data_IF_583869388349
#
_entry.id   IF_583869388349
#
_cell.length_a   1.000
_cell.length_b   1.000
_cell.length_c   1.000
_cell.angle_alpha   90.00
_cell.angle_beta   90.00
_cell.angle_gamma   90.00
#
_symmetry.space_group_name_H-M   'P 1'
#
loop_
_entity.id
_entity.type
_entity.pdbx_description
1 polymer ?
#
# COMPACT_ATOMS: atom_id res chain seq x y z
N UNK A 1 -30.19 -18.88 5.70
CA UNK A 1 -29.37 -19.29 4.16
C UNK A 1 -27.57 -19.31 5.29
N UNK A 2 -27.26 -20.03 4.90
CA UNK A 2 -25.54 -19.99 5.11
C UNK A 2 -25.04 -19.21 4.60
N UNK A 3 -24.33 -18.19 5.05
CA UNK A 3 -23.29 -17.09 5.01
C UNK A 3 -22.35 -17.81 3.84
N UNK A 4 -22.59 -17.04 2.45
CA UNK A 4 -21.10 -17.13 1.32
C UNK A 4 -20.11 -17.38 1.99
N UNK A 5 -18.71 -17.89 1.10
CA UNK A 5 -18.15 -19.07 1.48
C UNK A 5 -16.82 -17.20 2.05
N UNK A 6 -16.30 -16.80 2.34
CA UNK A 6 -15.64 -15.28 2.55
C UNK A 6 -14.20 -16.44 1.55
N UNK A 7 -14.16 -15.79 0.36
CA UNK A 7 -12.89 -15.97 -0.01
C UNK A 7 -11.65 -15.73 1.22
N UNK A 8 -10.93 -15.95 1.16
CA UNK A 8 -9.95 -15.53 1.64
C UNK A 8 -9.67 -14.18 1.09
N UNK A 9 -8.54 -13.01 1.73
CA UNK A 9 -8.48 -12.19 1.37
C UNK A 9 -7.58 -12.44 -0.18
N UNK A 10 -6.52 -13.95 -0.14
CA UNK A 10 -6.40 -14.74 -1.06
C UNK A 10 -7.04 -16.35 -1.37
N UNK A 11 -8.54 -16.35 -1.53
CA UNK A 11 -9.36 -17.46 -1.89
C UNK A 11 -9.35 -17.34 -3.12
N UNK A 12 -9.22 -19.07 -4.08
CA UNK A 12 -10.10 -18.91 -5.21
C UNK A 12 -11.56 -19.04 -5.07
N UNK A 13 -11.74 -18.46 -6.15
CA UNK A 13 -13.46 -18.75 -6.16
C UNK A 13 -14.00 -19.18 -7.65
N UNK A 14 -13.86 -20.45 -7.94
CA UNK A 14 -14.86 -21.02 -9.23
C UNK A 14 -14.20 -21.71 -10.42
N UNK A 15 -14.44 -22.47 -10.41
CA UNK A 15 -14.47 -23.60 -11.84
C UNK A 15 -14.89 -23.01 -13.06
N UNK A 16 -14.13 -23.19 -14.23
CA UNK A 16 -14.69 -23.57 -15.51
C UNK A 16 -13.63 -24.70 -15.92
N UNK A 17 -14.38 -25.74 -16.30
CA UNK A 17 -13.69 -27.06 -17.16
C UNK A 17 -12.72 -26.41 -18.10
N UNK A 18 -11.95 -27.27 -18.26
CA UNK A 18 -10.74 -27.02 -19.35
C UNK A 18 -8.90 -27.99 -19.15
N UNK A 19 -9.06 -28.79 -20.01
CA UNK A 19 -7.88 -29.79 -19.45
C UNK A 19 -6.43 -29.41 -19.58
N UNK A 20 -5.83 -29.61 -18.49
CA UNK A 20 -4.35 -30.04 -18.51
C UNK A 20 -3.48 -29.44 -18.86
N UNK A 21 -3.03 -28.50 -17.64
CA UNK A 21 -1.49 -28.74 -17.23
C UNK A 21 -1.48 -28.06 -15.96
N UNK A 22 -0.61 -29.23 -15.48
CA UNK A 22 -0.01 -29.05 -13.71
C UNK A 22 0.66 -27.85 -14.16
N UNK A 23 0.41 -26.39 -13.77
CA UNK A 23 1.80 -25.41 -13.49
C UNK A 23 1.88 -25.66 -12.08
N UNK A 24 3.02 -26.03 -11.53
CA UNK A 24 3.64 -25.47 -10.50
C UNK A 24 3.08 -23.97 -9.75
N UNK A 25 1.89 -23.88 -8.89
CA UNK A 25 1.83 -22.10 -9.11
C UNK A 25 2.91 -22.32 -7.67
N UNK A 26 4.10 -21.24 -7.56
CA UNK A 26 4.21 -20.65 -6.80
C UNK A 26 3.75 -19.58 -5.86
N UNK A 27 3.09 -19.93 -4.90
CA UNK A 27 2.40 -19.04 -4.60
C UNK A 27 3.06 -17.51 -3.72
N UNK A 28 3.29 -16.68 -4.10
CA UNK A 28 3.87 -15.57 -3.88
C UNK A 28 2.79 -14.64 -2.76
N UNK A 29 2.48 -14.44 -2.01
CA UNK A 29 1.80 -13.68 -1.04
C UNK A 29 2.49 -12.13 -0.38
N UNK A 30 2.80 -11.03 -1.25
CA UNK A 30 3.34 -9.79 -0.69
C UNK A 30 3.07 -9.04 0.27
N UNK A 31 3.82 -9.86 1.20
CA UNK A 31 4.38 -8.76 2.19
C UNK A 31 5.23 -7.91 1.17
N UNK A 32 4.83 -6.55 1.39
CA UNK A 32 5.65 -5.85 0.53
C UNK A 32 6.81 -5.57 0.49
N UNK A 33 7.69 -6.72 0.69
CA UNK A 33 9.09 -6.81 0.63
C UNK A 33 9.77 -7.31 -1.02
N UNK A 34 10.02 -6.45 -1.51
CA UNK A 34 10.84 -6.24 -2.86
C UNK A 34 11.31 -8.10 -3.92
N UNK A 35 10.51 -7.69 -4.93
CA UNK A 35 10.65 -8.33 -6.31
C UNK A 35 10.21 -7.70 -7.33
N UNK A 36 11.20 -6.66 -7.78
CA UNK A 36 10.58 -5.81 -8.67
C UNK A 36 10.41 -6.48 -10.07
N UNK A 37 9.76 -7.32 -10.71
CA UNK A 37 10.14 -7.18 -12.02
C UNK A 37 8.60 -7.24 -13.11
N UNK A 38 7.87 -6.14 -12.83
CA UNK A 38 6.87 -6.00 -14.10
C UNK A 38 7.09 -5.35 -15.26
N UNK A 39 6.80 -6.19 -16.19
CA UNK A 39 6.99 -5.91 -18.00
C UNK A 39 6.46 -4.96 -18.41
N UNK A 40 4.85 -4.31 -17.50
CA UNK A 40 4.99 -3.06 -17.88
C UNK A 40 5.88 -1.77 -17.86
N UNK A 41 6.97 -1.95 -16.94
CA UNK A 41 7.74 -1.24 -16.52
C UNK A 41 8.54 -1.21 -17.54
N UNK A 42 9.25 -1.84 -18.76
CA UNK A 42 10.16 -2.30 -19.37
C UNK A 42 9.73 -1.58 -20.66
N UNK A 43 8.77 -1.29 -21.28
CA UNK A 43 7.85 -0.49 -22.21
C UNK A 43 7.93 1.01 -21.62
N UNK A 44 7.16 1.45 -20.68
CA UNK A 44 7.68 2.57 -20.40
C UNK A 44 9.20 3.62 -19.92
N UNK A 45 9.84 2.35 -19.56
CA UNK A 45 11.40 2.59 -19.73
C UNK A 45 11.95 2.67 -20.82
N UNK A 46 11.70 2.04 -22.06
CA UNK A 46 12.08 2.72 -23.53
C UNK A 46 11.54 3.83 -23.97
N UNK A 47 10.41 4.24 -23.51
CA UNK A 47 10.31 5.31 -24.01
C UNK A 47 10.29 6.80 -23.32
N UNK A 48 10.92 6.57 -22.19
CA UNK A 48 11.22 7.51 -21.51
C UNK A 48 12.69 8.01 -21.17
N UNK A 49 13.45 6.27 -22.56
CA UNK A 49 14.87 6.62 -22.38
C UNK A 49 15.51 6.44 -21.34
N UNK A 50 15.62 5.23 -21.26
CA UNK A 50 16.19 4.15 -19.63
C UNK A 50 17.56 3.64 -20.19
N UNK A 51 18.44 4.26 -21.13
CA UNK A 51 19.43 4.52 -21.17
C UNK A 51 20.20 5.61 -20.43
N UNK A 52 21.26 5.88 -19.81
CA UNK A 52 21.92 6.37 -19.11
C UNK A 52 22.46 7.92 -20.15
N UNK A 53 21.48 8.90 -19.90
CA UNK A 53 22.06 10.06 -20.94
C UNK A 53 23.22 10.08 -20.50
N UNK A 54 24.84 10.67 -21.42
CA UNK A 54 26.18 10.54 -21.18
C UNK A 54 25.81 11.63 -19.91
N UNK A 55 26.44 10.93 -18.88
CA UNK A 55 27.33 12.32 -17.60
C UNK A 55 28.68 12.60 -18.05
N UNK A 56 28.24 14.05 -18.81
CA UNK A 56 29.49 14.61 -19.40
C UNK A 56 30.19 14.87 -17.91
N UNK A 57 31.00 13.96 -17.05
CA UNK A 57 32.13 14.75 -16.47
C UNK A 57 33.20 15.37 -17.61
N UNK A 58 32.94 16.75 -17.49
CA UNK A 58 34.31 17.25 -18.00
C UNK A 58 33.92 19.06 -17.71
N UNK A 59 35.08 19.70 -17.23
CA UNK A 59 34.88 21.21 -17.51
C UNK A 59 34.69 21.66 -18.87
N UNK A 60 33.99 21.36 -19.33
CA UNK A 60 32.87 22.15 -20.24
C UNK A 60 32.39 23.91 -20.55
N UNK A 61 33.39 24.49 -20.87
CA UNK A 61 33.27 25.64 -21.36
C UNK A 61 31.54 26.17 -21.80
N UNK A 62 30.71 25.65 -21.57
CA UNK A 62 29.53 25.99 -22.41
C UNK A 62 28.46 26.82 -21.24
N UNK A 63 27.52 27.35 -22.33
CA UNK A 63 26.41 28.35 -21.14
C UNK A 63 25.96 27.35 -20.19
N UNK A 64 25.75 27.76 -18.97
CA UNK A 64 24.53 27.00 -18.06
C UNK A 64 22.98 27.49 -18.29
N UNK A 65 22.34 27.38 -19.10
CA UNK A 65 21.01 26.99 -19.07
C UNK A 65 19.63 26.59 -18.43
N UNK A 66 20.21 25.52 -17.68
CA UNK A 66 19.48 24.92 -16.41
C UNK A 66 20.08 25.12 -15.21
N UNK A 67 20.21 25.60 -14.05
CA UNK A 67 20.78 25.38 -12.83
C UNK A 67 19.84 24.75 -11.19
N UNK A 68 20.48 24.02 -10.64
CA UNK A 68 19.26 23.65 -9.29
C UNK A 68 18.96 24.46 -9.01
N UNK A 69 18.81 26.15 -9.07
CA UNK A 69 18.04 26.94 -8.49
C UNK A 69 16.88 26.93 -9.29
N UNK A 70 16.93 26.86 -10.75
CA UNK A 70 15.60 27.23 -11.38
C UNK A 70 15.08 26.09 -11.68
N UNK A 71 15.35 24.91 -10.99
CA UNK A 71 14.95 23.48 -10.89
C UNK A 71 14.09 23.86 -9.56
N UNK A 72 14.61 24.35 -8.80
CA UNK A 72 14.05 24.32 -7.17
C UNK A 72 12.71 25.27 -7.74
N UNK A 73 13.25 26.38 -7.97
CA UNK A 73 11.92 27.50 -8.29
C UNK A 73 10.45 27.09 -8.67
N UNK A 74 10.89 26.15 -9.76
CA UNK A 74 9.65 25.22 -10.73
C UNK A 74 9.21 24.83 -9.74
N UNK A 75 9.82 23.72 -8.98
CA UNK A 75 9.19 22.63 -8.04
C UNK A 75 8.61 23.43 -6.66
N UNK A 76 8.88 24.68 -6.51
CA UNK A 76 8.19 25.56 -5.11
C UNK A 76 6.81 26.59 -5.74
N UNK A 77 6.76 26.71 -6.88
CA UNK A 77 6.02 27.32 -7.78
C UNK A 77 5.05 26.38 -8.01
N UNK A 78 5.21 24.84 -8.35
CA UNK A 78 4.41 24.57 -8.47
C UNK A 78 3.48 23.29 -7.63
N UNK A 79 4.52 23.53 -5.96
CA UNK A 79 3.93 23.31 -4.92
C UNK A 79 3.16 24.32 -3.80
N UNK A 80 3.02 25.73 -4.63
CA UNK A 80 2.61 26.55 -3.98
C UNK A 80 1.24 26.52 -4.70
N UNK A 81 1.27 26.22 -5.83
CA UNK A 81 0.41 26.77 -6.52
C UNK A 81 -1.10 25.35 -6.61
N UNK A 82 -0.33 24.10 -5.96
CA UNK A 82 -1.13 23.11 -5.78
C UNK A 82 -1.81 23.46 -4.01
N UNK A 83 -0.85 23.79 -3.37
CA UNK A 83 -1.38 24.09 -1.78
C UNK A 83 -2.40 25.03 -2.24
N UNK A 84 -2.35 26.13 -3.25
CA UNK A 84 -3.06 27.29 -2.86
C UNK A 84 -4.13 27.30 -4.36
N UNK A 85 -4.53 26.06 -4.72
CA UNK A 85 -5.42 25.89 -5.92
C UNK A 85 -5.60 26.68 -7.34
N UNK A 86 -4.38 26.59 -7.42
CA UNK A 86 -4.09 27.89 -8.45
C UNK A 86 -3.71 27.25 -9.57
N UNK A 87 -4.57 26.82 -10.40
CA UNK A 87 -4.58 25.38 -11.51
C UNK A 87 -3.55 26.09 -13.07
N UNK A 88 -3.76 27.26 -12.96
CA UNK A 88 -3.12 28.27 -13.97
C UNK A 88 -1.19 28.35 -14.08
N UNK A 89 -1.24 28.71 -13.14
CA UNK A 89 0.29 28.68 -12.42
C UNK A 89 0.75 26.98 -11.86
N UNK A 90 0.04 25.99 -11.63
CA UNK A 90 0.40 24.37 -11.90
C UNK A 90 0.62 24.12 -12.94
N UNK A 91 0.08 24.79 -13.96
CA UNK A 91 -0.04 23.91 -15.34
C UNK A 91 0.93 24.87 -16.70
N UNK A 92 1.48 26.06 -15.99
CA UNK A 92 2.07 27.13 -16.65
C UNK A 92 3.58 26.46 -17.27
N UNK A 93 4.40 25.39 -16.57
CA UNK A 93 5.54 24.72 -17.21
C UNK A 93 5.42 23.74 -18.20
N UNK A 94 4.00 23.39 -18.21
CA UNK A 94 4.01 22.02 -18.64
C UNK A 94 3.29 22.72 -20.41
N UNK A 95 3.79 21.55 -21.19
CA UNK A 95 3.18 21.72 -22.56
C UNK A 95 2.98 20.11 -23.37
N UNK A 96 1.86 20.46 -24.20
CA UNK A 96 1.18 19.40 -25.19
C UNK A 96 0.29 18.27 -24.23
N UNK A 97 0.68 16.97 -24.43
CA UNK A 97 -0.20 16.24 -23.96
C UNK A 97 0.51 16.33 -22.52
N UNK A 98 1.59 16.47 -22.10
CA UNK A 98 1.92 16.33 -20.42
C UNK A 98 1.27 17.75 -19.45
N UNK A 99 1.07 18.54 -20.52
CA UNK A 99 -0.31 19.65 -19.80
C UNK A 99 -1.54 18.89 -19.22
N UNK A 100 -1.97 18.39 -20.53
CA UNK A 100 -3.47 17.58 -20.48
C UNK A 100 -3.23 16.67 -19.15
N UNK A 101 -2.70 15.74 -19.26
CA UNK A 101 -2.69 14.32 -17.67
C UNK A 101 -2.43 15.54 -16.89
N UNK A 102 -1.42 16.89 -16.28
CA UNK A 102 -1.10 17.22 -15.38
C UNK A 102 -2.17 18.09 -15.08
N UNK A 103 -3.30 18.34 -15.95
CA UNK A 103 -4.50 19.18 -15.25
C UNK A 103 -5.25 18.02 -15.07
N UNK A 104 -5.92 16.95 -15.55
CA UNK A 104 -6.44 15.98 -14.63
C UNK A 104 -5.70 15.45 -13.69
N UNK A 105 -4.67 15.31 -13.57
CA UNK A 105 -3.63 15.05 -11.65
C UNK A 105 -4.06 16.21 -10.58
N UNK A 106 -3.90 17.43 -11.23
CA UNK A 106 -3.86 18.66 -9.96
C UNK A 106 -5.70 18.53 -9.74
N UNK A 107 -7.07 18.40 -10.71
CA UNK A 107 -7.62 18.71 -10.62
C UNK A 107 -8.43 17.24 -9.00
N UNK A 108 -7.66 16.00 -9.78
CA UNK A 108 -7.80 14.65 -8.65
C UNK A 108 -7.08 15.02 -7.37
N UNK A 109 -5.60 15.71 -6.95
CA UNK A 109 -5.58 15.98 -6.23
C UNK A 109 -5.99 17.30 -5.42
N UNK A 110 -6.93 17.94 -5.52
CA UNK A 110 -7.34 18.98 -5.52
C UNK A 110 -8.52 18.08 -4.57
N UNK A 111 -8.95 16.97 -4.75
CA UNK A 111 -9.74 16.58 -4.55
C UNK A 111 -9.87 15.59 -2.62
N UNK A 112 -7.88 15.32 -2.65
CA UNK A 112 -7.79 14.86 -1.40
C UNK A 112 -7.29 15.86 -0.06
N UNK A 113 -7.51 16.09 1.07
CA UNK A 113 -7.81 16.64 2.01
C UNK A 113 -5.82 16.61 2.04
N UNK A 114 -5.08 17.18 2.06
CA UNK A 114 -3.29 17.13 2.20
C UNK A 114 -2.98 17.95 3.63
N UNK A 115 -2.21 17.50 4.56
CA UNK A 115 -1.44 18.04 5.88
C UNK A 115 -0.03 18.81 5.08
N UNK A 116 0.21 17.71 3.89
CA UNK A 116 1.46 18.01 3.32
C UNK A 116 1.50 18.03 2.28
N UNK A 117 1.67 19.03 0.88
CA UNK A 117 1.83 18.53 -0.36
C UNK A 117 2.70 19.30 -1.45
N UNK A 118 3.99 18.64 -1.30
CA UNK A 118 5.11 19.59 -2.23
C UNK A 118 5.83 18.47 -3.19
N UNK A 119 6.41 19.18 -4.05
CA UNK A 119 7.47 18.10 -4.75
C UNK A 119 8.92 18.26 -4.82
N UNK A 120 9.81 18.01 -4.21
CA UNK A 120 11.26 17.81 -3.72
C UNK A 120 11.83 16.77 -5.16
N UNK A 121 12.92 17.48 -5.25
CA UNK A 121 13.95 16.85 -6.07
C UNK A 121 14.61 15.60 -5.35
N UNK A 122 14.80 14.22 -5.75
CA UNK A 122 15.26 13.48 -5.74
C UNK A 122 17.00 13.12 -6.64
N UNK A 123 16.59 13.49 -7.77
CA UNK A 123 17.57 13.14 -8.99
C UNK A 123 17.56 13.96 -10.28
N UNK A 124 18.68 14.24 -10.59
CA UNK A 124 19.04 14.90 -12.08
C UNK A 124 19.62 14.55 -13.16
N UNK A 125 19.61 14.38 -14.18
CA UNK A 125 20.37 13.54 -15.47
C UNK A 125 20.16 14.05 -16.52
N UNK A 126 21.17 14.55 -17.52
CA UNK A 126 21.29 14.88 -18.89
C UNK A 126 22.15 15.89 -19.15
N UNK A 127 21.88 16.61 -20.09
CA UNK A 127 22.65 18.03 -20.76
C UNK A 127 21.85 19.41 -19.73
N UNK A 128 22.44 20.10 -18.73
CA UNK A 128 21.99 21.24 -18.15
C UNK A 128 22.85 22.60 -19.06
N UNK A 129 23.85 22.35 -19.90
CA UNK A 129 24.51 23.48 -20.60
C UNK A 129 24.15 23.11 -22.44
N UNK A 130 24.62 24.63 -22.94
CA UNK A 130 24.37 24.72 -24.39
C UNK A 130 25.34 24.39 -24.95
N UNK A 131 26.00 23.51 -25.39
CA UNK A 131 27.13 23.27 -25.96
C UNK A 131 27.57 23.06 -26.83
N UNK A 132 26.81 22.93 -28.13
CA UNK A 132 25.88 22.61 -29.65
C UNK A 132 25.11 23.23 -30.33
N UNK A 133 24.53 24.80 -29.48
CA UNK A 133 23.14 25.85 -29.53
C UNK A 133 22.33 24.82 -29.40
N UNK A 134 21.61 23.67 -29.06
CA UNK A 134 20.93 22.59 -28.82
C UNK A 134 19.97 22.88 -28.05
N UNK A 135 20.23 23.62 -26.73
CA UNK A 135 19.60 24.36 -25.79
C UNK A 135 19.91 23.34 -24.87
N UNK A 136 19.26 23.37 -23.51
CA UNK A 136 19.25 22.45 -22.07
C UNK A 136 17.94 21.52 -22.06
N UNK A 137 18.63 19.52 -21.93
CA UNK A 137 17.60 18.89 -21.93
C UNK A 137 17.55 18.02 -20.46
N UNK A 138 16.88 17.80 -19.45
CA UNK A 138 17.05 17.28 -18.34
C UNK A 138 16.42 16.62 -17.61
N UNK A 139 16.77 15.05 -17.73
CA UNK A 139 15.80 13.95 -16.95
C UNK A 139 15.35 14.02 -15.49
N UNK A 140 14.81 14.80 -14.80
CA UNK A 140 14.43 15.28 -13.25
C UNK A 140 13.15 13.71 -12.46
N UNK A 141 14.12 12.94 -11.84
CA UNK A 141 13.39 12.24 -10.87
C UNK A 141 12.64 13.27 -9.41
N UNK A 142 11.16 13.88 -9.34
CA UNK A 142 10.67 14.32 -8.60
C UNK A 142 9.83 13.37 -7.58
N UNK A 143 9.88 13.75 -6.20
CA UNK A 143 9.35 13.13 -5.25
C UNK A 143 7.72 14.22 -5.38
N UNK A 144 6.75 13.17 -5.44
CA UNK A 144 5.37 14.37 -4.66
C UNK A 144 5.40 13.97 -3.70
N UNK A 145 6.01 14.50 -2.69
CA UNK A 145 6.38 14.29 -0.90
C UNK A 145 4.45 14.82 -0.08
N UNK A 146 3.74 14.17 0.22
CA UNK A 146 2.76 13.99 0.69
C UNK A 146 2.30 13.50 1.97
N UNK A 147 1.45 13.92 3.06
CA UNK A 147 0.78 13.91 4.41
C UNK A 147 -0.94 13.61 4.15
N UNK A 148 -1.53 12.88 3.81
CA UNK A 148 -3.01 12.68 3.93
C UNK A 148 -3.20 13.31 5.28
N UNK A 149 -4.00 14.40 5.36
CA UNK A 149 -4.56 14.56 6.83
C UNK A 149 -5.23 13.48 7.83
N UNK A 150 -4.94 13.15 8.79
CA UNK A 150 -5.59 12.00 9.46
C UNK A 150 -5.33 10.65 9.29
N UNK A 151 -4.57 10.32 8.24
CA UNK A 151 -4.23 9.05 7.73
C UNK A 151 -2.74 8.66 7.63
N UNK A 152 -1.75 9.25 7.21
CA UNK A 152 -0.79 9.00 7.23
C UNK A 152 -0.04 10.50 8.36
N UNK A 153 0.85 9.15 9.33
CA UNK A 153 1.34 9.79 10.62
C UNK A 153 2.89 10.35 10.34
N UNK A 154 3.05 10.06 9.09
CA UNK A 154 4.47 10.70 8.72
C UNK A 154 4.00 10.94 7.20
N UNK A 155 5.47 12.03 6.48
CA UNK A 155 5.02 12.02 5.27
C UNK A 155 5.59 10.83 4.22
N UNK A 156 5.10 10.62 3.19
CA UNK A 156 5.52 9.39 2.23
C UNK A 156 5.59 10.00 1.40
N UNK A 157 5.92 9.29 0.10
CA UNK A 157 5.98 9.82 -1.35
C UNK A 157 5.81 9.35 -2.64
N UNK A 158 5.21 9.82 -3.75
CA UNK A 158 5.22 8.88 -5.09
C UNK A 158 6.48 9.56 -6.00
N UNK A 159 6.92 8.89 -6.71
CA UNK A 159 8.15 9.14 -7.48
C UNK A 159 7.48 9.10 -9.06
N UNK A 160 7.78 10.85 -9.75
CA UNK A 160 7.83 10.86 -11.24
C UNK A 160 8.91 11.15 -11.72
N UNK A 161 9.13 11.10 -13.02
CA UNK A 161 10.38 11.55 -13.90
C UNK A 161 9.60 12.34 -14.78
N UNK A 162 10.63 13.57 -14.94
CA UNK A 162 10.47 14.91 -15.88
C UNK A 162 11.02 15.28 -16.88
N UNK A 163 10.72 15.41 -17.56
CA UNK A 163 11.37 16.05 -19.04
C UNK A 163 11.69 17.12 -18.81
N UNK A 164 12.63 18.01 -18.84
CA UNK A 164 12.85 19.77 -18.91
C UNK A 164 13.30 19.61 -20.20
N UNK A 165 12.71 21.24 -20.80
CA UNK A 165 14.02 21.21 -22.09
C UNK A 165 13.68 23.01 -21.27
N UNK A 166 14.90 23.91 -22.61
CA UNK A 166 15.11 25.16 -22.38
C UNK A 166 15.76 25.24 -23.67
N UNK A 167 15.53 26.01 -24.29
CA UNK A 167 15.90 26.40 -25.53
C UNK A 167 16.89 27.58 -25.84
N UNK A 168 16.87 28.89 -24.80
CA UNK A 168 17.92 29.25 -24.55
C UNK A 168 17.73 30.33 -23.11
N UNK A 169 18.73 30.74 -22.68
CA UNK A 169 18.76 31.80 -21.61
C UNK A 169 17.87 32.31 -21.06
N UNK A 170 17.30 32.92 -21.94
CA UNK A 170 16.16 33.95 -21.95
C UNK A 170 14.89 33.28 -22.06
N UNK A 171 14.45 31.82 -22.85
CA UNK A 171 13.63 31.15 -22.77
C UNK A 171 12.94 30.68 -21.29
N UNK A 172 11.91 30.29 -20.98
CA UNK A 172 11.46 29.92 -19.93
C UNK A 172 11.35 28.27 -19.67
N UNK A 173 12.13 27.40 -18.79
CA UNK A 173 11.89 25.83 -18.62
C UNK A 173 10.59 25.45 -18.58
N UNK A 174 10.35 24.34 -19.91
CA UNK A 174 9.35 23.71 -20.23
C UNK A 174 9.37 22.26 -19.84
N UNK A 175 8.18 21.65 -19.26
CA UNK A 175 7.84 20.36 -18.73
C UNK A 175 7.41 19.74 -20.30
N UNK A 176 7.92 18.73 -20.78
CA UNK A 176 7.38 18.13 -22.05
C UNK A 176 7.07 16.43 -21.83
N UNK A 177 7.53 16.10 -20.78
CA UNK A 177 7.19 14.80 -21.28
C UNK A 177 6.77 14.36 -18.98
N UNK A 178 5.68 13.61 -18.49
CA UNK A 178 6.06 12.95 -17.02
C UNK A 178 5.35 11.71 -17.38
N UNK A 179 6.35 10.81 -16.67
CA UNK A 179 5.99 9.65 -16.55
C UNK A 179 6.32 8.67 -15.36
N UNK A 180 6.27 7.43 -15.02
CA UNK A 180 6.81 6.96 -13.97
C UNK A 180 8.29 7.28 -13.41
N UNK A 181 8.67 7.69 -12.03
CA UNK A 181 10.11 7.45 -12.13
C UNK A 181 10.76 6.02 -12.18
N UNK A 182 12.29 5.46 -12.60
CA UNK A 182 12.57 4.20 -12.86
C UNK A 182 13.36 3.93 -11.56
N UNK A 183 12.70 4.42 -10.55
CA UNK A 183 13.43 4.76 -9.39
C UNK A 183 15.25 5.38 -9.28
N UNK A 184 15.28 6.52 -8.34
CA UNK A 184 16.32 7.07 -7.94
C UNK A 184 17.75 6.37 -6.99
N UNK A 185 18.33 6.56 -7.57
CA UNK A 185 19.44 6.10 -6.86
C UNK A 185 19.11 4.48 -6.87
N UNK A 186 19.07 3.78 -7.88
CA UNK A 186 18.88 2.16 -7.59
C UNK A 186 17.47 1.97 -6.80
N UNK A 187 16.75 2.85 -5.96
CA UNK A 187 15.53 2.56 -4.71
C UNK A 187 14.33 2.33 -5.69
N UNK A 188 13.78 1.32 -6.36
CA UNK A 188 13.11 0.69 -7.08
C UNK A 188 12.00 0.74 -6.38
N UNK A 189 12.00 0.19 -5.02
CA UNK A 189 11.29 -0.19 -3.76
C UNK A 189 10.47 0.96 -3.40
N UNK A 190 10.69 1.87 -3.80
CA UNK A 190 9.97 3.45 -3.14
C UNK A 190 8.96 3.73 -4.35
N UNK A 191 8.82 3.07 -5.60
CA UNK A 191 7.97 3.71 -6.57
C UNK A 191 6.80 3.10 -6.33
N UNK A 192 5.82 4.13 -5.57
CA UNK A 192 4.50 3.72 -5.14
C UNK A 192 2.99 4.00 -6.52
N UNK A 193 4.14 4.51 -7.82
CA UNK A 193 3.16 4.97 -8.80
C UNK A 193 2.78 3.78 -9.61
N UNK A 194 1.78 3.52 -10.23
CA UNK A 194 0.53 4.82 -10.10
C UNK A 194 -0.21 4.62 -8.81
N UNK A 195 -1.02 6.00 -8.31
CA UNK A 195 -1.53 6.14 -7.56
C UNK A 195 -2.97 6.81 -8.08
N UNK A 196 -4.11 6.35 -7.43
CA UNK A 196 -5.81 6.90 -8.17
C UNK A 196 -5.70 8.05 -8.86
N UNK A 197 -5.00 8.69 -7.96
CA UNK A 197 -4.76 10.61 -9.00
C UNK A 197 -4.51 10.71 -10.19
N UNK A 198 -3.45 9.64 -10.34
CA UNK A 198 -2.88 9.63 -11.51
C UNK A 198 -3.48 8.22 -12.96
N UNK A 199 -4.20 7.70 -12.25
CA UNK A 199 -5.17 6.49 -13.12
C UNK A 199 -6.13 7.20 -13.64
N UNK A 200 -7.12 7.70 -12.56
CA UNK A 200 -8.41 8.30 -13.47
C UNK A 200 -8.57 9.82 -13.79
N UNK A 201 -9.34 9.64 -15.10
CA UNK A 201 -9.16 11.24 -15.84
C UNK A 201 -10.31 11.87 -14.80
N UNK A 202 -11.39 11.27 -14.22
CA UNK A 202 -11.87 12.23 -12.66
C UNK A 202 -12.23 11.12 -11.57
N UNK A 203 -11.63 11.59 -10.67
CA UNK A 203 -11.50 10.90 -9.38
C UNK A 203 -13.00 10.93 -8.63
N UNK A 204 -13.61 9.74 -8.23
CA UNK A 204 -14.84 10.53 -7.15
C UNK A 204 -14.43 9.91 -5.90
N UNK A 205 -14.34 10.96 -5.01
CA UNK A 205 -13.99 10.86 -3.43
C UNK A 205 -15.01 11.08 -2.45
N UNK A 206 -15.38 10.37 -1.38
CA UNK A 206 -15.99 10.30 -0.40
C UNK A 206 -15.42 10.51 0.41
N UNK A 207 -15.70 11.39 1.55
CA UNK A 207 -14.87 12.01 2.26
C UNK A 207 -15.70 11.81 3.87
N UNK A 208 -15.67 11.03 4.71
CA UNK A 208 -16.19 10.86 6.11
C UNK A 208 -15.37 11.02 7.13
N UNK A 209 -15.62 10.88 8.56
CA UNK A 209 -14.88 11.26 9.60
C UNK A 209 -13.65 10.82 9.92
N UNK A 210 -13.38 9.33 9.13
CA UNK A 210 -12.44 8.51 9.34
C UNK A 210 -11.90 8.11 7.76
N UNK A 211 -12.29 8.26 6.92
CA UNK A 211 -12.10 7.60 5.46
C UNK A 211 -12.10 8.54 4.32
N UNK A 212 -11.36 8.16 3.40
CA UNK A 212 -11.28 8.35 2.36
C UNK A 212 -11.60 7.67 1.06
N UNK A 213 -12.94 7.17 0.97
CA UNK A 213 -12.92 6.28 -0.45
C UNK A 213 -13.05 6.92 -1.59
N UNK A 214 -12.36 6.31 -2.68
CA UNK A 214 -11.93 6.94 -3.67
C UNK A 214 -11.97 6.08 -4.73
N UNK A 215 -12.51 6.31 -6.08
CA UNK A 215 -13.04 5.40 -7.12
C UNK A 215 -12.96 6.25 -8.37
N UNK A 216 -12.91 5.98 -9.45
CA UNK A 216 -13.35 6.70 -11.06
C UNK A 216 -14.54 6.80 -10.73
N UNK A 217 -14.69 8.17 -11.47
CA UNK A 217 -16.33 8.32 -11.54
C UNK A 217 -17.09 7.75 -11.76
N UNK A 218 -17.04 6.70 -12.90
CA UNK A 218 -18.11 6.52 -13.50
C UNK A 218 -18.64 4.97 -12.72
N UNK A 219 -17.77 4.87 -11.26
CA UNK A 219 -17.93 3.96 -10.19
C UNK A 219 -18.99 4.62 -9.04
N UNK A 220 -19.02 6.43 -8.71
CA UNK A 220 -19.66 6.87 -8.04
C UNK A 220 -20.57 6.45 -7.07
N UNK A 221 -21.72 6.00 -7.78
CA UNK A 221 -22.72 5.01 -7.11
C UNK A 221 -22.51 4.40 -5.95
N UNK A 222 -21.46 3.46 -6.67
CA UNK A 222 -20.94 2.23 -5.99
C UNK A 222 -20.18 2.42 -4.64
N UNK A 223 -19.42 3.45 -4.84
CA UNK A 223 -18.14 4.53 -3.94
C UNK A 223 -19.34 4.92 -2.94
N UNK A 224 -20.36 5.63 -3.50
CA UNK A 224 -21.52 6.18 -2.45
C UNK A 224 -21.87 5.15 -1.50
N UNK A 225 -22.10 4.01 -1.93
CA UNK A 225 -23.20 2.62 -1.51
C UNK A 225 -22.17 2.01 -0.55
N UNK A 226 -20.92 2.14 -0.51
CA UNK A 226 -20.11 1.21 0.19
C UNK A 226 -19.58 2.15 1.39
N UNK A 227 -19.37 3.10 0.98
CA UNK A 227 -18.23 4.46 2.03
C UNK A 227 -19.06 4.52 3.78
N UNK A 228 -20.26 4.18 3.58
CA UNK A 228 -20.86 4.06 4.87
C UNK A 228 -20.24 3.06 5.65
N UNK A 229 -20.17 1.48 4.89
CA UNK A 229 -19.86 0.39 5.85
C UNK A 229 -18.52 0.58 6.05
N UNK A 230 -17.65 0.79 5.43
CA UNK A 230 -16.12 1.26 4.55
C UNK A 230 -16.09 1.72 6.25
N UNK A 231 -16.56 3.27 6.50
CA UNK A 231 -16.37 4.31 7.71
C UNK A 231 -16.69 3.86 8.88
N UNK A 232 -17.38 2.87 9.29
CA UNK A 232 -18.30 2.46 9.70
C UNK A 232 -16.73 1.13 10.42
N UNK A 233 -15.96 0.36 9.77
CA UNK A 233 -14.93 -0.40 9.96
C UNK A 233 -14.22 0.68 10.60
N UNK A 234 -13.69 1.30 9.75
CA UNK A 234 -12.67 2.28 10.17
C UNK A 234 -13.06 2.78 11.91
N UNK A 235 -13.95 3.39 11.74
CA UNK A 235 -14.33 3.69 13.17
C UNK A 235 -14.00 3.06 14.46
N UNK A 236 -14.57 1.93 14.17
CA UNK A 236 -14.37 0.79 15.25
C UNK A 236 -13.11 0.20 15.28
N UNK A 237 -12.34 0.04 13.93
CA UNK A 237 -11.14 -0.59 14.34
C UNK A 237 -10.02 0.77 15.10
N UNK A 238 -10.56 2.11 14.86
CA UNK A 238 -9.64 2.70 15.36
C UNK A 238 -10.27 2.79 17.48
N UNK A 239 -11.33 3.03 17.33
CA UNK A 239 -11.60 2.43 18.59
C UNK A 239 -11.25 1.48 19.48
N UNK A 240 -11.18 0.22 18.75
CA UNK A 240 -11.25 -1.01 19.19
C UNK A 240 -8.92 -0.51 19.53
N UNK A 241 -8.32 -0.12 18.70
CA UNK A 241 -6.95 0.29 19.12
C UNK A 241 -6.72 1.28 20.29
N UNK A 242 -7.64 2.56 20.68
CA UNK A 242 -7.63 3.34 20.90
C UNK A 242 -7.80 2.34 22.72
N UNK A 243 -8.82 1.88 22.45
CA UNK A 243 -9.10 1.08 23.95
C UNK A 243 -8.02 -0.03 24.34
N UNK A 244 -7.51 -0.41 23.63
CA UNK A 244 -6.91 -1.99 23.79
C UNK A 244 -5.19 -1.48 23.27
N UNK A 245 -4.98 -0.85 22.17
CA UNK A 245 -3.24 -0.92 21.72
C UNK A 245 -2.65 -0.28 22.37
N UNK A 246 -1.51 -0.26 22.30
CA UNK A 246 -0.31 0.52 23.49
C UNK A 246 -0.19 1.51 23.26
N UNK A 247 -0.20 2.64 24.27
CA UNK A 247 -0.46 3.83 24.22
C UNK A 247 1.23 4.49 23.90
N UNK A 248 1.78 3.97 23.66
CA UNK A 248 3.60 4.48 22.99
C UNK A 248 3.10 3.71 21.73
N UNK A 249 2.03 3.99 20.82
CA UNK A 249 2.04 3.58 19.67
C UNK A 249 1.99 5.17 18.66
N UNK A 250 2.06 5.52 17.24
CA UNK A 250 2.21 6.24 16.83
C UNK A 250 1.29 5.62 15.59
N UNK A 251 0.10 5.86 14.93
CA UNK A 251 -0.85 4.85 14.46
C UNK A 251 -2.09 5.95 13.83
N UNK A 252 -2.24 5.60 12.17
CA UNK A 252 -3.38 6.53 12.14
C UNK A 252 -4.61 6.65 12.80
N UNK A 253 -5.50 7.29 12.64
CA UNK A 253 -6.65 8.39 12.60
C UNK A 253 -7.79 8.00 12.02
N UNK A 254 -6.90 7.47 10.46
CA UNK A 254 -8.03 7.51 9.32
C UNK A 254 -7.59 6.85 8.00
N UNK A 255 -8.28 6.17 6.92
CA UNK A 255 -7.63 5.65 6.26
C UNK A 255 -8.27 6.01 4.58
N UNK A 256 -6.85 5.77 3.74
CA UNK A 256 -7.20 5.69 2.44
C UNK A 256 -7.80 4.20 1.71
N UNK A 257 -9.14 4.20 1.23
CA UNK A 257 -9.44 3.07 0.29
C UNK A 257 -9.88 3.55 -0.62
N UNK A 258 -9.36 2.75 -1.60
CA UNK A 258 -9.44 2.84 -3.32
C UNK A 258 -10.65 1.38 -3.65
N UNK A 259 -11.57 2.10 -4.54
CA UNK A 259 -12.44 0.83 -4.96
C UNK A 259 -12.61 0.69 -6.51
N UNK A 260 -11.86 -0.48 -7.01
CA UNK A 260 -11.53 -0.71 -8.26
C UNK A 260 -11.89 -2.31 -8.91
N UNK A 261 -12.91 -2.19 -9.72
CA UNK A 261 -13.14 -3.14 -10.21
C UNK A 261 -12.63 -3.93 -11.56
N UNK A 262 -11.85 -2.93 -12.22
CA UNK A 262 -11.06 -3.66 -13.43
C UNK A 262 -9.71 -4.24 -12.42
N UNK A 263 -9.86 -5.42 -12.96
CA UNK A 263 -8.33 -6.01 -11.61
C UNK A 263 -7.21 -5.67 -12.61
N UNK A 264 -6.86 -5.23 -13.53
CA UNK A 264 -5.46 -4.61 -14.10
C UNK A 264 -5.35 -3.12 -13.71
N UNK A 265 -6.12 -2.64 -13.20
CA UNK A 265 -6.57 -0.97 -12.31
C UNK A 265 -5.66 -1.73 -11.45
N UNK A 266 -6.48 -2.17 -10.85
CA UNK A 266 -6.17 -3.11 -9.37
C UNK A 266 -5.30 -3.14 -9.06
N UNK A 267 -4.25 -4.18 -9.80
CA UNK A 267 -2.80 -4.81 -9.93
C UNK A 267 -2.14 -3.78 -9.87
N UNK A 268 -2.58 -2.55 -10.67
CA UNK A 268 -1.60 -1.81 -10.89
C UNK A 268 -0.88 -0.91 -10.08
N UNK A 269 -2.15 -0.20 -8.72
CA UNK A 269 -2.14 0.25 -8.10
C UNK A 269 -1.09 0.52 -6.80
N UNK A 270 -0.08 1.52 -6.41
CA UNK A 270 0.77 1.59 -6.07
C UNK A 270 1.80 0.75 -6.04
N UNK A 271 2.33 0.90 -7.10
CA UNK A 271 3.59 -0.26 -7.94
C UNK A 271 3.48 -1.60 -7.52
N UNK A 272 2.07 -2.29 -6.90
CA UNK A 272 2.14 -3.17 -6.21
C UNK A 272 2.13 -4.19 -7.46
N UNK A 273 2.33 -5.86 -6.90
CA UNK A 273 1.93 -7.15 -8.08
C UNK A 273 0.67 -7.41 -7.35
N UNK A 274 -0.66 -7.60 -7.73
CA UNK A 274 -1.33 -8.29 -7.14
C UNK A 274 -1.60 -9.69 -7.91
N UNK A 275 -1.88 -10.59 -6.79
CA UNK A 275 -2.38 -12.28 -7.51
C UNK A 275 -3.31 -12.25 -7.50
N UNK A 276 -4.09 -13.25 -8.96
CA UNK A 276 -5.27 -12.67 -8.95
C UNK A 276 -6.33 -13.54 -8.63
N UNK A 277 -6.21 -13.70 -7.29
CA UNK A 277 -7.36 -13.54 -6.37
C UNK A 277 -7.41 -12.72 -5.10
N UNK A 278 -6.47 -11.60 -5.21
CA UNK A 278 -6.67 -11.35 -4.03
C UNK A 278 -8.01 -10.24 -3.95
N UNK A 279 -9.04 -9.97 -2.93
CA UNK A 279 -9.94 -9.32 -2.85
C UNK A 279 -10.10 -7.67 -2.13
N UNK A 280 -8.42 -7.75 -1.04
CA UNK A 280 -8.47 -6.20 -0.99
C UNK A 280 -6.53 -6.45 -0.32
N UNK A 281 -6.14 -4.96 -0.52
CA UNK A 281 -4.58 -5.07 -0.05
C UNK A 281 -4.52 -3.68 0.50
N UNK A 282 -3.80 -4.05 1.71
CA UNK A 282 -3.31 -2.72 2.60
C UNK A 282 -1.51 -2.79 1.88
N UNK A 283 -1.20 -1.47 1.24
CA UNK A 283 0.26 -1.33 0.77
C UNK A 283 1.03 -0.59 1.70
N UNK A 284 1.54 -0.88 2.52
CA UNK A 284 2.46 0.06 3.61
C UNK A 284 2.84 0.86 2.44
N UNK A 285 2.91 2.04 3.13
CA UNK A 285 3.84 3.40 2.44
C UNK A 285 4.58 3.84 3.53
N UNK A 286 6.48 3.54 2.66
CA UNK A 286 7.40 4.37 3.34
C UNK A 286 7.71 5.97 3.38
N UNK A 287 8.04 6.32 4.78
CA UNK A 287 8.23 7.49 4.85
C UNK A 287 9.11 8.41 3.65
N UNK A 288 8.75 9.49 3.31
CA UNK A 288 9.71 10.26 2.37
C UNK A 288 11.10 10.46 3.60
N UNK A 289 12.21 10.13 2.96
CA UNK A 289 13.91 10.41 3.30
C UNK A 289 14.45 11.45 2.31
N UNK A 290 14.50 12.65 2.46
CA UNK A 290 15.20 13.33 1.26
C UNK A 290 16.44 12.86 0.89
N UNK A 291 17.16 12.43 1.89
CA UNK A 291 18.80 11.95 2.20
C UNK A 291 19.09 10.91 1.38
N UNK A 292 18.34 9.99 1.51
CA UNK A 292 18.51 8.49 1.24
C UNK A 292 19.41 7.94 1.73
N UNK A 293 19.69 7.94 2.90
CA UNK A 293 21.09 7.91 3.81
C UNK A 293 21.12 6.54 4.28
N UNK A 294 20.07 6.27 4.87
CA UNK A 294 19.37 4.51 5.15
C UNK A 294 19.79 3.56 4.35
N UNK A 295 19.96 2.60 5.07
CA UNK A 295 19.74 1.27 3.82
C UNK A 295 18.17 1.16 4.07
N UNK A 296 18.19 -0.12 3.41
CA UNK A 296 16.69 -0.55 3.03
C UNK A 296 16.46 -1.27 4.58
N UNK A 297 17.14 -1.44 5.52
CA UNK A 297 17.02 -2.16 6.74
C UNK A 297 16.80 -0.68 7.26
N UNK A 298 16.55 0.51 7.19
CA UNK A 298 16.24 1.37 8.28
C UNK A 298 14.81 1.99 7.69
N UNK A 299 13.96 1.49 7.11
CA UNK A 299 13.07 2.11 6.48
C UNK A 299 11.95 2.30 7.36
N UNK A 300 11.31 3.11 7.90
CA UNK A 300 10.03 3.63 8.57
C UNK A 300 8.93 3.89 7.50
N UNK A 301 7.68 3.59 8.40
CA UNK A 301 6.80 3.43 6.96
C UNK A 301 5.42 4.81 7.58
N UNK A 302 5.35 5.88 7.03
CA UNK A 302 4.33 6.64 6.86
C UNK A 302 3.16 6.44 7.47
N UNK A 303 2.57 5.85 6.40
CA UNK A 303 0.87 4.93 6.34
C UNK A 303 0.76 4.15 5.57
N UNK A 304 -0.31 4.21 4.81
CA UNK A 304 -0.50 2.81 4.14
C UNK A 304 -1.60 3.47 3.15
N UNK A 305 -2.42 2.27 2.02
CA UNK A 305 -3.10 2.84 1.04
C UNK A 305 -3.72 1.29 0.90
N UNK A 306 -5.31 1.56 1.34
CA UNK A 306 -5.89 0.25 0.85
C UNK A 306 -6.64 -0.14 -0.45
N UNK A 307 -6.52 -0.94 -0.74
CA UNK A 307 -7.23 -1.25 -2.14
C UNK A 307 -8.19 -2.11 -1.66
N UNK A 308 -9.62 -2.19 -2.56
CA UNK A 308 -10.54 -3.20 -2.58
C UNK A 308 -10.96 -3.12 -3.88
N UNK A 309 -10.94 -4.78 -4.30
CA UNK A 309 -11.57 -5.34 -5.78
C UNK A 309 -13.04 -5.62 -5.39
N UNK A 310 -13.87 -4.31 -6.08
CA UNK A 310 -15.50 -3.94 -6.09
C UNK A 310 -16.37 -5.20 -7.57
N UNK A 311 -15.20 -6.27 -7.80
CA UNK A 311 -16.04 -6.62 -8.79
C UNK A 311 -16.14 -8.40 -8.30
N UNK A 312 -15.24 -8.86 -6.85
CA UNK A 312 -15.70 -9.94 -6.07
C UNK A 312 -17.15 -10.24 -5.20
N UNK A 313 -17.34 -11.13 -4.71
CA UNK A 313 -18.40 -11.50 -4.19
C UNK A 313 -18.86 -10.73 -2.97
N UNK A 314 -17.58 -10.62 -2.00
CA UNK A 314 -17.81 -9.38 -0.85
C UNK A 314 -18.73 -8.28 -1.64
N UNK A 315 -18.52 -7.17 -2.52
CA UNK A 315 -19.36 -6.34 -3.01
C UNK A 315 -20.68 -6.67 -4.13
N UNK A 316 -20.68 -7.71 -4.51
CA UNK A 316 -21.28 -8.49 -5.57
C UNK A 316 -22.59 -9.16 -4.79
N UNK A 317 -22.26 -9.73 -3.57
CA UNK A 317 -23.04 -10.61 -3.20
C UNK A 317 -24.58 -10.30 -2.64
N UNK A 318 -25.73 -10.43 -3.46
CA UNK A 318 -27.00 -10.03 -3.25
C UNK A 318 -27.76 -9.73 -1.74
N UNK A 319 -26.87 -10.33 -0.94
CA UNK A 319 -27.71 -10.90 0.55
C UNK A 319 -26.64 -10.31 1.51
N UNK A 320 -25.61 -11.19 1.54
CA UNK A 320 -24.55 -9.86 2.82
C UNK A 320 -23.46 -9.48 2.13
N UNK A 321 -24.04 -8.87 1.30
CA UNK A 321 -22.65 -7.59 1.03
C UNK A 321 -22.68 -6.57 2.10
N UNK A 322 -23.17 -6.10 2.81
CA UNK A 322 -22.78 -5.24 3.61
C UNK A 322 -21.95 -5.48 4.84
N UNK A 323 -22.42 -6.68 5.18
CA UNK A 323 -21.11 -7.24 6.24
C UNK A 323 -20.12 -7.91 5.62
N UNK A 324 -19.80 -8.10 4.17
CA UNK A 324 -18.86 -8.67 3.62
C UNK A 324 -17.61 -7.57 3.44
N UNK A 325 -18.55 -5.80 3.05
CA UNK A 325 -17.95 -5.10 2.72
C UNK A 325 -17.34 -4.75 4.10
N UNK A 326 -17.85 -4.67 5.46
CA UNK A 326 -17.53 -4.32 6.89
C UNK A 326 -16.22 -5.37 6.86
N UNK A 327 -16.44 -6.84 6.76
CA UNK A 327 -15.82 -7.47 7.16
C UNK A 327 -13.95 -7.51 6.39
N UNK A 328 -13.81 -7.28 4.99
CA UNK A 328 -12.84 -6.54 4.58
C UNK A 328 -11.94 -5.25 5.00
N UNK A 329 -13.05 -4.39 5.05
CA UNK A 329 -12.46 -3.00 5.97
C UNK A 329 -11.74 -3.13 7.15
N UNK A 330 -12.77 -3.86 8.04
CA UNK A 330 -12.01 -4.30 9.37
C UNK A 330 -10.23 -4.76 8.78
N UNK A 331 -10.60 -6.20 7.83
CA UNK A 331 -9.20 -6.75 7.41
C UNK A 331 -7.97 -6.12 7.20
N UNK A 332 -8.36 -4.93 6.18
CA UNK A 332 -7.53 -4.85 5.73
C UNK A 332 -7.03 -2.99 6.56
N UNK A 333 -8.03 -2.56 7.54
CA UNK A 333 -7.78 -1.44 8.23
C UNK A 333 -6.84 -2.09 9.01
N UNK A 334 -6.83 -3.49 9.73
CA UNK A 334 -6.00 -3.95 11.15
C UNK A 334 -4.57 -3.66 10.31
N UNK A 335 -4.48 -4.11 9.29
CA UNK A 335 -3.07 -3.84 8.69
C UNK A 335 -2.63 -2.55 8.53
N UNK A 336 -3.91 -1.81 8.06
CA UNK A 336 -3.14 -0.15 8.15
C UNK A 336 -2.84 0.49 9.43
N UNK A 337 -3.35 0.20 10.54
CA UNK A 337 -3.04 0.66 11.66
C UNK A 337 -1.82 0.14 12.22
N UNK A 338 -1.68 -0.84 12.09
CA UNK A 338 -0.19 -1.23 12.16
C UNK A 338 0.99 -1.10 11.74
N UNK A 339 0.98 -1.07 10.11
CA UNK A 339 2.15 -1.04 9.12
C UNK A 339 3.20 0.31 9.48
N UNK A 340 2.80 1.28 10.19
CA UNK A 340 3.78 2.22 10.33
C UNK A 340 4.13 2.10 12.04
N UNK A 341 3.91 1.02 12.62
CA UNK A 341 5.41 0.44 13.63
C UNK A 341 6.28 -0.54 13.11
N UNK A 342 6.36 -1.00 11.71
CA UNK A 342 6.84 -2.12 11.37
C UNK A 342 8.36 -1.08 11.65
N UNK A 343 9.42 -2.15 11.98
CA UNK A 343 10.66 -1.92 12.28
C UNK A 343 11.37 -2.20 10.66
N UNK A 344 11.97 -0.95 10.79
CA UNK A 344 12.83 -0.76 9.57
C UNK A 344 13.53 -1.92 9.46
N UNK A 345 14.26 -2.74 10.67
CA UNK A 345 14.98 -3.73 10.08
C UNK A 345 14.59 -5.38 9.60
N UNK A 346 13.23 -5.20 9.05
CA UNK A 346 12.56 -6.23 8.23
C UNK A 346 14.03 -6.85 6.97
N UNK A 347 14.97 -6.64 6.69
CA UNK A 347 16.27 -7.23 6.25
C UNK A 347 16.03 -8.67 5.32
N UNK A 348 16.88 -8.51 4.77
CA UNK A 348 16.49 -10.14 4.15
C UNK A 348 16.83 -11.43 4.85
N UNK A 349 16.93 -11.32 5.96
CA UNK A 349 16.78 -12.65 6.64
C UNK A 349 15.20 -12.93 7.76
N UNK A 350 14.93 -13.95 7.37
CA UNK A 350 13.77 -14.63 7.59
C UNK A 350 13.20 -14.44 8.93
N UNK A 351 14.33 -14.36 10.09
CA UNK A 351 14.09 -14.03 11.23
C UNK A 351 13.66 -12.56 11.55
N UNK A 352 14.04 -11.46 10.88
CA UNK A 352 13.70 -10.09 10.89
C UNK A 352 12.19 -9.66 10.37
N UNK A 353 11.42 -10.90 10.25
CA UNK A 353 10.02 -10.29 9.61
C UNK A 353 9.42 -10.52 10.34
N UNK A 354 8.30 -9.72 10.33
CA UNK A 354 6.86 -10.13 10.82
C UNK A 354 6.41 -10.99 10.81
N UNK A 355 5.97 -11.93 11.48
CA UNK A 355 6.15 -13.46 10.86
C UNK A 355 4.58 -13.43 10.99
N UNK A 356 4.27 -14.46 9.77
CA UNK A 356 2.97 -14.57 8.91
C UNK A 356 1.80 -14.59 9.20
N UNK A 357 1.67 -15.48 10.40
CA UNK A 357 0.58 -16.02 11.43
C UNK A 357 -0.21 -14.98 12.14
N UNK A 358 1.03 -14.02 12.44
CA UNK A 358 0.98 -12.73 13.25
C UNK A 358 -0.28 -11.70 11.88
N UNK A 359 0.30 -11.20 11.63
CA UNK A 359 -0.24 -10.24 10.33
C UNK A 359 -1.83 -10.63 9.71
N UNK A 360 -1.79 -11.95 9.35
CA UNK A 360 -3.07 -12.13 8.83
C UNK A 360 -3.80 -12.36 9.95
N UNK A 361 -3.76 -13.35 10.84
CA UNK A 361 -4.22 -13.55 11.93
C UNK A 361 -4.87 -12.53 13.12
N UNK A 362 -4.07 -11.28 13.32
CA UNK A 362 -3.80 -10.33 13.82
C UNK A 362 -5.54 -9.36 12.94
N UNK A 363 -5.60 -9.25 11.25
CA UNK A 363 -6.20 -8.68 10.42
C UNK A 363 -7.27 -9.64 10.92
N UNK A 364 -8.07 -11.47 10.39
CA UNK A 364 -9.05 -11.68 10.67
C UNK A 364 -9.57 -11.61 11.81
N UNK A 365 -8.46 -11.69 13.03
CA UNK A 365 -8.86 -11.14 14.38
C UNK A 365 -9.92 -10.27 14.37
N UNK A 366 -9.08 -8.89 14.03
CA UNK A 366 -10.24 -7.74 14.05
C UNK A 366 -11.27 -7.75 13.38
N UNK A 367 -11.28 -8.22 12.30
CA UNK A 367 -12.59 -8.38 11.71
C UNK A 367 -14.02 -9.55 11.91
N UNK A 368 -13.23 -10.66 12.62
CA UNK A 368 -13.90 -11.41 13.48
C UNK A 368 -14.67 -11.26 14.33
N UNK A 369 -14.06 -10.31 15.05
CA UNK A 369 -14.20 -9.50 16.43
C UNK A 369 -15.94 -8.76 16.56
N UNK A 370 -15.80 -8.04 15.38
CA UNK A 370 -16.89 -7.16 14.92
C UNK A 370 -17.97 -8.14 14.51
N UNK A 371 -17.95 -9.33 14.06
CA UNK A 371 -18.73 -10.26 13.16
C UNK A 371 -18.59 -11.71 13.79
N UNK A 372 -18.73 -11.74 15.13
CA UNK A 372 -18.77 -13.38 15.26
C UNK A 372 -19.73 -14.15 15.27
N UNK A 373 -20.48 -14.40 14.12
CA UNK A 373 -20.69 -15.02 13.35
C UNK A 373 -20.34 -15.92 12.43
N UNK A 374 -19.67 -14.78 11.89
CA UNK A 374 -19.10 -15.14 10.29
C UNK A 374 -17.73 -15.80 11.07
N UNK A 375 -17.18 -15.02 12.05
CA UNK A 375 -15.92 -16.19 12.14
C UNK A 375 -15.51 -17.09 12.62
N UNK A 376 -17.61 -17.57 13.39
CA UNK A 376 -17.64 -19.08 13.65
C UNK A 376 -18.11 -19.69 12.43
N UNK A 377 -18.62 -19.24 11.36
CA UNK A 377 -19.34 -19.73 10.17
C UNK A 377 -17.52 -20.37 9.65
N UNK A 378 -16.54 -19.25 9.37
CA UNK A 378 -15.23 -19.26 9.02
C UNK A 378 -14.75 -20.59 9.44
N UNK A 379 -14.42 -20.56 10.80
CA UNK A 379 -13.78 -21.98 11.74
C UNK A 379 -14.39 -23.09 10.97
N UNK A 380 -15.99 -23.39 11.02
CA UNK A 380 -16.96 -24.47 10.46
C UNK A 380 -16.56 -24.80 8.80
N UNK A 381 -16.04 -24.08 8.13
CA UNK A 381 -15.71 -24.34 6.48
C UNK A 381 -14.12 -24.46 6.50
N UNK A 382 -13.38 -23.81 7.07
CA UNK A 382 -11.99 -23.73 7.03
C UNK A 382 -11.18 -24.44 7.49
N UNK A 383 -11.61 -25.23 8.53
CA UNK A 383 -11.10 -25.98 9.66
C UNK A 383 -11.85 -27.14 10.15
N UNK A 384 -13.19 -27.16 10.24
CA UNK A 384 -13.56 -28.44 11.03
C UNK A 384 -13.61 -29.31 10.20
N UNK A 385 -13.55 -30.73 10.71
CA UNK A 385 -12.52 -31.72 9.40
C UNK A 385 -11.68 -31.94 8.47
N UNK A 386 -10.92 -30.58 8.52
CA UNK A 386 -9.80 -30.79 7.81
C UNK A 386 -8.55 -31.19 8.44
N UNK A 387 -7.83 -31.44 7.83
CA UNK A 387 -6.31 -31.93 8.49
C UNK A 387 -5.28 -30.30 8.76
N UNK A 388 -4.56 -30.05 9.59
CA UNK A 388 -3.75 -28.65 10.34
C UNK A 388 -2.63 -29.74 11.01
N UNK A 389 -0.76 -28.65 10.69
CA UNK A 389 0.40 -29.42 10.89
C UNK A 389 -0.03 -29.39 12.47
N UNK A 390 -0.55 -28.30 13.55
CA UNK A 390 -0.69 -28.24 14.61
C UNK A 390 0.83 -27.33 14.87
N UNK A 391 1.15 -26.63 13.87
CA UNK A 391 2.37 -25.40 13.68
C UNK A 391 1.56 -24.42 13.78
N UNK A 392 2.30 -23.25 14.00
CA UNK A 392 2.06 -21.86 13.47
C UNK A 392 2.28 -22.00 11.92
N UNK A 393 1.44 -21.44 11.35
CA UNK A 393 1.60 -21.31 9.85
C UNK A 393 2.85 -20.23 9.34
N UNK A 394 3.78 -20.59 8.43
CA UNK A 394 5.19 -19.51 8.18
C UNK A 394 4.31 -19.30 6.55
N UNK A 395 3.56 -19.30 6.23
CA UNK A 395 3.39 -19.09 4.76
C UNK A 395 1.73 -19.44 4.57
N UNK A 396 0.93 -18.64 3.64
CA UNK A 396 -0.23 -19.24 2.94
C UNK A 396 -0.87 -20.24 2.90
N UNK A 397 0.39 -21.24 2.61
CA UNK A 397 -0.01 -22.32 2.04
C UNK A 397 -0.64 -22.21 0.29
N UNK A 398 -1.00 -23.65 -0.06
CA UNK A 398 -1.71 -23.82 -1.72
C UNK A 398 -2.82 -24.25 -1.22
N UNK A 399 -3.56 -23.93 -2.47
CA UNK A 399 -5.40 -24.82 -2.82
C UNK A 399 -6.33 -24.38 -1.42
N UNK A 400 -6.71 -25.23 -1.12
CA UNK A 400 -7.72 -25.12 0.55
C UNK A 400 -6.37 -24.97 1.65
N UNK A 401 -5.51 -25.51 1.51
CA UNK A 401 -4.76 -25.05 3.09
C UNK A 401 -4.33 -23.35 2.74
N UNK A 402 -4.85 -22.29 2.00
CA UNK A 402 -4.65 -20.90 2.00
C UNK A 402 -5.83 -21.07 3.35
N UNK A 403 -7.21 -21.17 2.73
CA UNK A 403 -8.16 -20.74 3.94
C UNK A 403 -7.74 -21.43 5.40
N UNK A 404 -7.54 -22.47 5.93
CA UNK A 404 -6.96 -23.04 6.90
C UNK A 404 -6.22 -22.10 7.45
N UNK A 405 -5.01 -22.17 6.84
CA UNK A 405 -3.87 -21.37 7.51
C UNK A 405 -4.18 -19.76 7.57
N UNK A 406 -5.08 -18.94 7.36
CA UNK A 406 -5.94 -18.03 7.72
C UNK A 406 -6.43 -18.16 9.08
N UNK A 407 -7.44 -18.87 9.04
CA UNK A 407 -8.71 -19.12 9.82
C UNK A 407 -8.05 -19.38 11.45
N UNK A 408 -6.71 -20.57 11.59
CA UNK A 408 -6.35 -20.70 12.63
C UNK A 408 -5.06 -19.94 12.86
N UNK A 409 -4.42 -18.98 12.03
CA UNK A 409 -3.67 -17.68 12.23
C UNK A 409 -4.81 -16.92 13.05
N UNK A 410 -6.01 -16.77 12.58
CA UNK A 410 -6.89 -15.76 13.54
C UNK A 410 -7.30 -16.23 14.93
N UNK A 411 -7.16 -17.81 15.03
CA UNK A 411 -7.70 -18.59 16.40
C UNK A 411 -6.07 -18.05 17.07
N UNK A 412 -4.75 -18.57 16.58
CA UNK A 412 -3.55 -18.09 18.01
C UNK A 412 -4.11 -16.48 18.34
N UNK A 413 -4.54 -15.38 17.73
CA UNK A 413 -4.14 -14.46 18.07
C UNK A 413 -5.62 -14.17 18.86
N UNK A 414 -6.55 -14.93 18.82
CA UNK A 414 -7.78 -15.19 19.49
C UNK A 414 -7.93 -15.86 20.70
N UNK A 415 -7.29 -16.64 20.76
CA UNK A 415 -6.38 -17.58 21.66
C UNK A 415 -5.63 -16.61 22.80
N UNK A 416 -5.10 -15.52 22.64
CA UNK A 416 -4.17 -15.05 23.14
C UNK A 416 -5.20 -13.63 24.34
N UNK A 417 -5.81 -13.71 23.39
CA UNK A 417 -7.18 -12.34 23.44
C UNK A 417 -8.26 -12.65 24.69
N UNK A 418 -8.68 -14.42 24.53
CA UNK A 418 -9.58 -15.07 25.34
C UNK A 418 -8.76 -15.74 27.06
N UNK A 419 -7.11 -15.45 26.84
CA UNK A 419 -6.33 -16.24 27.98
C UNK A 419 -5.82 -14.74 28.74
N UNK A 420 -5.70 -14.05 27.84
CA UNK A 420 -5.05 -12.71 29.14
C UNK A 420 -5.17 -11.04 28.34
N UNK A 421 -6.91 -11.31 27.76
CA UNK A 421 -7.24 -10.40 27.42
C UNK A 421 -6.78 -9.35 26.01
N UNK A 422 -7.39 -8.42 25.42
CA UNK A 422 -7.14 -7.97 24.11
C UNK A 422 -5.98 -6.93 24.07
N UNK A 423 -5.78 -6.32 25.32
CA UNK A 423 -4.93 -5.51 25.27
C UNK A 423 -3.47 -6.46 25.72
N UNK A 424 -3.67 -7.53 25.76
CA UNK A 424 -2.07 -8.47 25.32
C UNK A 424 -2.06 -9.08 23.94
N UNK A 425 -3.35 -9.21 23.29
CA UNK A 425 -2.89 -9.96 22.08
C UNK A 425 -2.52 -8.43 21.22
N UNK A 426 -3.14 -7.13 21.24
CA UNK A 426 -2.44 -5.94 20.70
C UNK A 426 -1.12 -5.62 20.78
N UNK A 427 -0.47 -5.83 22.12
CA UNK A 427 0.78 -5.74 22.76
C UNK A 427 1.45 -6.73 22.12
N UNK A 428 1.28 -7.95 21.85
CA UNK A 428 1.56 -8.85 20.86
C UNK A 428 2.05 -8.72 19.91
N UNK A 429 1.09 -8.56 19.06
CA UNK A 429 0.97 -7.74 17.70
C UNK A 429 1.78 -6.46 17.55
N UNK A 430 1.67 -5.88 18.00
CA UNK A 430 2.69 -4.58 18.28
C UNK A 430 3.99 -5.01 18.08
N UNK A 431 5.03 -5.79 19.47
CA UNK A 431 5.64 -5.83 19.57
C UNK A 431 6.32 -6.71 18.54
N UNK A 432 5.44 -7.81 17.77
CA UNK A 432 6.16 -8.68 16.48
C UNK A 432 6.56 -7.46 15.56
N UNK A 433 5.60 -6.58 15.26
CA UNK A 433 6.08 -5.70 14.04
C UNK A 433 7.24 -4.42 14.63
N UNK A 434 7.18 -4.34 15.60
CA UNK A 434 8.57 -3.46 15.75
C UNK A 434 9.94 -4.81 16.44
N UNK A 435 9.58 -5.87 16.42
CA UNK A 435 10.25 -6.36 16.90
C UNK A 435 10.70 -7.97 16.31
N UNK A 436 10.50 -8.19 15.47
CA UNK A 436 9.91 -9.59 14.65
C UNK A 436 10.74 -10.85 14.89
N UNK A 437 12.13 -10.78 15.87
CA UNK A 437 12.96 -11.66 16.18
C UNK A 437 13.36 -12.23 17.36
N UNK A 438 11.91 -11.57 18.40
CA UNK A 438 11.84 -11.96 20.22
C UNK A 438 10.58 -12.76 20.54
N UNK A 439 9.80 -13.63 19.76
CA UNK A 439 8.80 -14.36 19.55
C UNK A 439 8.83 -15.08 21.23
N UNK A 440 9.90 -16.06 21.44
CA UNK A 440 9.66 -16.41 22.46
C UNK A 440 9.60 -16.24 23.89
N UNK A 441 10.07 -14.38 24.29
CA UNK A 441 9.89 -13.90 24.77
C UNK A 441 8.15 -12.85 24.96
N UNK A 442 8.13 -12.55 23.26
CA UNK A 442 7.18 -11.90 23.27
C UNK A 442 5.72 -12.86 23.86
N UNK A 443 5.69 -14.18 23.64
CA UNK A 443 4.64 -15.02 24.12
C UNK A 443 4.72 -15.16 25.50
N UNK A 444 5.69 -15.16 26.34
CA UNK A 444 5.84 -15.36 27.39
C UNK A 444 5.22 -14.08 28.50
N UNK A 445 5.55 -12.98 27.62
CA UNK A 445 4.96 -11.83 28.47
C UNK A 445 3.62 -11.89 27.75
N UNK A 446 3.08 -12.17 26.74
CA UNK A 446 1.83 -12.28 26.44
C UNK A 446 0.84 -13.14 27.08
N UNK A 447 0.96 -14.41 27.24
CA UNK A 447 0.45 -15.75 27.66
C UNK A 447 1.03 -16.55 28.93
N UNK A 448 2.11 -16.07 29.29
CA UNK A 448 2.63 -16.87 30.42
C UNK A 448 3.27 -18.01 29.81
N UNK A 449 3.82 -18.39 27.93
CA UNK A 449 4.20 -19.60 27.58
C UNK A 449 5.56 -19.31 26.72
N UNK A 450 6.43 -20.43 26.60
CA UNK A 450 7.20 -20.27 25.61
C UNK A 450 6.79 -20.58 24.26
N UNK A 451 7.65 -20.76 23.41
CA UNK A 451 6.76 -20.79 21.92
C UNK A 451 6.12 -22.16 21.90
N UNK A 452 7.16 -23.19 22.54
CA UNK A 452 6.72 -24.55 22.14
C UNK A 452 5.40 -24.99 23.07
N UNK A 453 5.37 -24.00 24.32
CA UNK A 453 4.31 -24.65 25.16
C UNK A 453 2.86 -23.58 24.40
N UNK A 454 2.91 -22.88 23.91
CA UNK A 454 1.76 -21.82 23.41
C UNK A 454 1.60 -22.94 22.27
N UNK A 455 2.48 -23.32 21.20
CA UNK A 455 2.26 -23.85 20.09
C UNK A 455 1.05 -24.96 20.20
N UNK A 456 1.68 -26.04 21.04
CA UNK A 456 1.00 -26.93 21.55
C UNK A 456 -0.16 -26.49 22.35
N UNK A 457 -0.63 -25.47 23.10
CA UNK A 457 -2.12 -24.98 23.80
C UNK A 457 -2.84 -24.75 23.05
N UNK A 458 -2.35 -23.66 22.07
CA UNK A 458 -3.09 -22.97 21.00
C UNK A 458 -3.73 -24.38 19.62
N UNK A 459 -2.48 -25.50 19.64
CA UNK A 459 -3.28 -26.50 18.43
C UNK A 459 -4.40 -26.64 19.39
N UNK A 460 -4.24 -26.97 20.72
CA UNK A 460 -5.42 -28.00 21.55
C UNK A 460 -6.70 -26.91 21.74
N UNK A 461 -6.66 -25.43 21.34
CA UNK A 461 -7.32 -24.77 21.52
C UNK A 461 -7.55 -24.59 19.99
N UNK A 462 -7.28 -24.89 19.19
CA UNK A 462 -8.08 -24.74 17.79
C UNK A 462 -9.27 -26.12 17.43
N UNK A 463 -8.42 -27.05 18.33
CA UNK A 463 -9.32 -28.59 18.24
C UNK A 463 -10.59 -28.59 19.01
N UNK A 464 -10.39 -27.93 19.84
CA UNK A 464 -11.92 -27.61 20.90
C UNK A 464 -12.71 -26.42 20.47
N UNK A 465 -12.51 -25.76 19.45
CA UNK A 465 -13.42 -24.79 18.63
C UNK A 465 -13.29 -24.71 17.51
N UNK A 466 -12.82 -25.99 16.56
CA UNK A 466 -12.94 -26.71 15.31
C UNK A 466 -13.92 -27.78 15.27
#
# INVERSE_FOLDING_TARGET
>A
MPYPQPQPPGGSGGDRGGSGLKKAVIGVVVLAVLAVLGIGGLAAYQAFGGGALPTAAGNAQGEQLLSAKDIQELLDGRSQALRSGEEDTYLAPFTGEAKDTQKSLFENLRKIPFAQAEYAILNTTGTSTDEYGDGASVALDVAFVHKIQDVDVRPVSEWYRWIIKRASKDAEPRITKVGPAPGAFGAKSYVFYPAPWDLYDDMHVVKKAHTLTISDKKHAADTDRYAPYIEKAAKDDIELWRANGPEDTETPTGFVTVLEPDRKTYSSLYGSQSVDWEAGQSVAMPTFDAGFGGDEKDLEYGGARVKMDMSGNRFTNATYWPKLVQEISHHEFAHAVVQPLEAASGGFAAESRTRWWVVEGFADYVAFRFDSELGAWTIRNDVTGKEFSGTLPEDPGAGDEVSTNYTVSYLAIRFMAEKNGEAAALRFVTDQYRHPGQLDRQLREATGMGESEFQAAWAGYVRSNS
#
